data_IF_290551576320
#
_entry.id   IF_290551576320
#
_cell.length_a   1.000
_cell.length_b   1.000
_cell.length_c   1.000
_cell.angle_alpha   90.00
_cell.angle_beta   90.00
_cell.angle_gamma   90.00
#
_symmetry.space_group_name_H-M   'P 1'
#
loop_
_entity.id
_entity.type
_entity.pdbx_description
1 polymer ?
#
# COMPACT_ATOMS: atom_id res chain seq x y z
N UNK A 1 3.20 1.98 -22.55
CA UNK A 1 3.62 2.60 -21.49
C UNK A 1 4.28 1.67 -20.68
N UNK A 2 5.25 0.73 -21.56
CA UNK A 2 5.57 -0.27 -20.44
C UNK A 2 7.51 0.34 -20.65
N UNK A 3 7.48 1.80 -20.35
CA UNK A 3 9.01 2.28 -20.25
C UNK A 3 8.88 3.26 -18.97
N UNK A 4 7.54 3.71 -18.87
CA UNK A 4 7.60 4.37 -17.31
C UNK A 4 7.51 3.67 -15.72
N UNK A 5 8.67 3.33 -15.32
CA UNK A 5 8.95 2.73 -14.08
C UNK A 5 7.84 3.37 -12.98
N UNK A 6 7.55 4.68 -13.10
CA UNK A 6 6.61 5.24 -12.34
C UNK A 6 6.22 6.45 -12.18
N UNK A 7 5.13 6.57 -11.71
CA UNK A 7 4.37 8.15 -11.50
C UNK A 7 5.16 8.97 -9.84
N UNK A 8 4.90 10.27 -10.11
CA UNK A 8 5.01 11.20 -8.81
C UNK A 8 4.09 12.21 -9.22
N UNK A 9 2.88 11.82 -8.57
CA UNK A 9 1.87 13.03 -8.55
C UNK A 9 2.48 13.98 -8.32
N UNK A 10 2.52 15.52 -8.36
CA UNK A 10 2.39 16.22 -7.56
C UNK A 10 0.60 17.27 -7.57
N UNK A 11 -0.23 17.46 -6.71
CA UNK A 11 -1.21 18.15 -6.21
C UNK A 11 -1.45 19.04 -5.23
N UNK A 12 -2.14 20.08 -5.21
CA UNK A 12 -2.11 21.44 -3.97
C UNK A 12 -0.29 20.93 -3.24
N UNK A 13 0.33 20.92 -3.26
CA UNK A 13 1.47 20.84 -2.96
C UNK A 13 2.20 22.20 -2.24
N UNK A 14 1.58 23.25 -2.45
CA UNK A 14 1.81 24.71 -1.97
C UNK A 14 1.52 25.15 -0.85
N UNK A 15 -0.15 24.92 -0.43
CA UNK A 15 -0.54 25.78 0.91
C UNK A 15 0.42 25.69 2.01
N UNK A 16 0.45 26.61 2.59
CA UNK A 16 0.81 26.38 4.16
C UNK A 16 0.31 25.67 5.42
N UNK A 17 0.99 24.50 5.47
CA UNK A 17 1.01 23.64 6.26
C UNK A 17 0.35 24.34 7.89
N UNK A 18 1.14 24.87 8.81
CA UNK A 18 0.54 25.23 10.64
C UNK A 18 -0.43 26.10 9.98
N UNK A 19 -0.59 27.47 9.39
CA UNK A 19 -1.96 28.16 9.09
C UNK A 19 -3.25 27.54 9.09
N UNK A 20 -3.52 26.22 7.95
CA UNK A 20 -4.16 25.75 7.22
C UNK A 20 -4.62 24.26 8.64
N UNK A 21 -3.58 24.02 9.72
CA UNK A 21 -3.54 22.90 9.95
C UNK A 21 -3.69 21.49 8.97
N UNK A 22 -3.15 21.51 8.10
CA UNK A 22 -2.73 21.04 7.21
C UNK A 22 -1.91 20.53 6.85
N UNK A 23 -1.47 19.19 6.49
CA UNK A 23 -0.63 18.33 6.33
C UNK A 23 -0.06 17.82 4.90
N UNK A 24 1.60 17.77 4.97
CA UNK A 24 1.64 17.29 3.37
C UNK A 24 1.65 15.62 3.79
N UNK A 25 0.96 15.00 2.79
CA UNK A 25 0.71 13.67 2.67
C UNK A 25 0.95 12.86 1.81
N UNK A 26 1.77 12.45 1.73
CA UNK A 26 2.49 11.03 0.71
C UNK A 26 1.06 9.92 0.55
N UNK A 27 0.84 9.46 -0.43
CA UNK A 27 -0.48 8.68 -0.48
C UNK A 27 0.34 7.32 -1.76
N UNK A 28 0.55 6.08 -1.11
CA UNK A 28 1.36 5.54 -1.46
C UNK A 28 0.49 4.54 -2.68
N UNK A 29 0.90 3.90 -3.21
CA UNK A 29 0.50 2.29 -4.27
C UNK A 29 -0.35 1.67 -3.73
N UNK A 30 -1.34 0.95 -3.68
CA UNK A 30 -1.91 -0.13 -3.38
C UNK A 30 -1.02 -1.40 -3.32
N UNK A 31 -1.19 -2.62 -2.61
CA UNK A 31 -0.69 -3.61 -3.02
C UNK A 31 -0.63 -4.18 -4.65
N UNK A 32 -1.94 -3.76 -5.42
CA UNK A 32 -2.64 -4.00 -5.98
C UNK A 32 -1.22 -3.84 -7.27
N UNK A 33 -0.91 -2.75 -6.90
CA UNK A 33 0.18 -2.00 -8.01
C UNK A 33 1.58 -1.61 -6.50
N UNK A 34 2.13 -2.87 -6.25
CA UNK A 34 3.06 -2.99 -5.05
C UNK A 34 4.29 -2.06 -5.27
N UNK A 35 4.72 -1.17 -4.96
CA UNK A 35 6.24 -0.31 -5.13
C UNK A 35 7.02 0.28 -4.45
N UNK A 36 8.28 -0.08 -4.41
CA UNK A 36 9.04 0.71 -3.84
C UNK A 36 9.25 2.06 -3.51
N UNK A 37 8.70 3.08 -4.69
CA UNK A 37 8.29 4.28 -5.14
C UNK A 37 7.96 4.96 -3.61
N UNK A 38 6.72 4.35 -2.86
CA UNK A 38 6.44 5.16 -1.75
C UNK A 38 7.49 5.03 -0.88
N UNK A 39 8.32 4.20 -0.50
CA UNK A 39 9.55 3.74 0.27
C UNK A 39 10.09 4.87 0.37
N UNK A 40 10.88 5.18 -1.49
CA UNK A 40 11.77 6.30 -0.96
C UNK A 40 11.44 7.42 -0.83
N UNK A 41 10.39 7.93 -1.21
CA UNK A 41 9.44 9.21 -0.53
C UNK A 41 9.40 9.35 0.08
N UNK A 42 8.67 8.58 1.35
CA UNK A 42 8.47 8.41 2.71
C UNK A 42 10.11 8.55 3.28
N UNK A 43 11.49 8.19 2.84
CA UNK A 43 12.59 8.56 3.13
C UNK A 43 12.92 9.97 3.09
N UNK A 44 12.39 10.84 1.64
CA UNK A 44 13.22 11.73 2.00
C UNK A 44 11.68 12.54 2.78
N UNK A 45 10.57 12.11 2.81
CA UNK A 45 9.65 13.22 3.68
C UNK A 45 10.13 12.80 5.54
N UNK A 46 10.74 11.65 5.40
CA UNK A 46 10.75 12.05 6.74
C UNK A 46 12.61 12.59 7.19
N UNK A 47 12.95 12.75 6.25
CA UNK A 47 15.18 13.31 6.17
C UNK A 47 14.46 14.96 6.44
N UNK A 48 13.56 15.28 5.75
CA UNK A 48 12.93 16.84 5.78
C UNK A 48 12.66 17.06 6.91
N UNK A 49 11.52 16.40 7.43
CA UNK A 49 10.79 16.52 9.08
C UNK A 49 11.96 16.42 9.99
N UNK A 50 13.05 15.34 9.54
CA UNK A 50 14.03 15.45 10.87
C UNK A 50 15.01 16.56 10.90
N UNK A 51 15.39 17.18 9.53
CA UNK A 51 16.56 17.64 9.43
C UNK A 51 16.32 19.30 9.42
N UNK A 52 14.62 19.39 9.08
CA UNK A 52 14.08 21.42 9.50
C UNK A 52 13.23 21.17 10.07
N UNK A 53 13.44 20.71 11.62
CA UNK A 53 13.22 21.19 12.91
C UNK A 53 14.12 21.28 13.92
N UNK A 54 14.08 22.60 14.50
CA UNK A 54 15.31 22.65 15.74
C UNK A 54 15.69 21.20 16.60
N UNK A 55 16.50 20.67 16.70
CA UNK A 55 16.86 19.42 17.19
C UNK A 55 18.31 19.69 18.25
N UNK A 56 17.33 20.17 19.75
CA UNK A 56 18.37 20.49 20.52
C UNK A 56 19.83 19.02 20.88
N UNK A 57 19.45 18.09 20.70
CA UNK A 57 19.92 16.64 21.22
C UNK A 57 21.49 16.37 20.02
N UNK A 58 20.52 17.03 18.57
CA UNK A 58 21.88 16.62 17.47
C UNK A 58 22.21 17.77 17.36
N UNK A 59 21.58 19.15 17.03
CA UNK A 59 21.91 20.39 16.53
C UNK A 59 22.34 21.46 17.13
N UNK A 60 22.32 21.21 18.66
CA UNK A 60 22.23 22.42 19.63
C UNK A 60 22.17 23.41 18.84
N UNK A 61 20.27 23.77 18.89
CA UNK A 61 19.74 24.59 18.97
C UNK A 61 19.54 25.57 17.09
N UNK A 62 19.82 24.22 16.46
CA UNK A 62 20.35 24.79 15.07
C UNK A 62 19.30 23.80 14.13
N UNK A 63 19.27 24.25 13.16
CA UNK A 63 18.66 23.28 11.61
C UNK A 63 20.06 22.78 11.30
N UNK A 64 19.22 21.17 10.85
CA UNK A 64 20.82 20.20 10.84
C UNK A 64 21.20 20.26 8.89
N UNK A 65 19.70 20.55 8.35
CA UNK A 65 19.99 20.51 6.66
C UNK A 65 18.50 21.95 6.23
N UNK A 66 18.44 22.63 6.74
CA UNK A 66 17.90 24.26 6.99
C UNK A 66 17.53 24.03 5.02
N UNK A 67 15.94 23.68 4.73
CA UNK A 67 15.09 23.80 3.42
C UNK A 67 14.40 24.68 3.50
N UNK A 68 14.60 26.03 3.36
CA UNK A 68 13.53 26.68 3.63
C UNK A 68 13.66 27.91 2.66
N UNK A 69 12.58 29.03 2.12
CA UNK A 69 12.39 29.93 0.84
C UNK A 69 12.65 31.05 2.04
N UNK A 70 13.51 32.19 1.17
CA UNK A 70 13.96 33.48 2.08
C UNK A 70 12.37 34.40 2.32
N UNK A 71 11.09 34.18 1.75
CA UNK A 71 9.90 34.29 2.18
C UNK A 71 9.09 33.35 2.05
N UNK A 72 9.49 32.18 2.67
CA UNK A 72 8.73 31.31 3.03
C UNK A 72 8.53 31.43 4.71
N UNK A 73 8.00 30.16 5.77
CA UNK A 73 8.16 30.22 7.00
C UNK A 73 9.31 29.11 7.44
N UNK A 74 9.49 29.51 8.74
CA UNK A 74 10.56 27.72 9.04
C UNK A 74 9.51 27.12 9.60
N UNK A 75 8.31 26.87 9.79
CA UNK A 75 7.53 25.67 10.60
C UNK A 75 7.90 24.68 10.18
N UNK A 76 8.02 24.19 11.54
CA UNK A 76 8.13 22.37 11.27
C UNK A 76 7.48 21.76 9.87
N UNK A 77 8.20 20.98 9.38
CA UNK A 77 7.63 19.73 8.12
C UNK A 77 6.34 19.20 9.07
N UNK A 78 5.37 19.28 8.74
CA UNK A 78 3.67 18.33 9.37
C UNK A 78 3.78 17.60 8.40
N UNK A 79 3.83 16.29 8.11
CA UNK A 79 3.56 15.34 7.30
C UNK A 79 3.17 14.12 7.97
N UNK A 80 2.20 13.78 6.50
CA UNK A 80 1.64 12.32 6.81
C UNK A 80 1.87 10.85 5.73
N UNK A 81 2.26 10.05 6.28
CA UNK A 81 2.07 8.80 5.57
C UNK A 81 0.94 7.80 4.97
N UNK A 82 0.21 8.12 4.43
CA UNK A 82 -1.02 7.04 4.17
C UNK A 82 -0.82 6.06 3.15
N UNK A 83 -1.86 5.31 3.60
CA UNK A 83 -2.16 4.06 2.18
C UNK A 83 -2.49 4.35 1.25
N UNK A 84 -2.99 3.98 -0.22
CA UNK A 84 -3.50 3.90 -1.22
C UNK A 84 -4.93 4.90 -1.09
N UNK A 85 -5.14 6.11 -1.65
CA UNK A 85 -6.01 7.48 -1.72
C UNK A 85 -6.98 7.27 -3.29
N UNK A 86 -8.05 7.29 -3.14
CA UNK A 86 -8.12 7.92 -4.69
C UNK A 86 -8.39 9.62 -5.10
N UNK A 87 -8.83 10.28 -5.90
CA UNK A 87 -9.05 11.66 -6.11
C UNK A 87 -8.19 12.55 -7.00
N UNK A 88 -6.96 11.56 -7.18
CA UNK A 88 -6.69 12.48 -7.79
C UNK A 88 -5.68 11.70 -9.08
N UNK A 89 -4.76 12.54 -10.10
CA UNK A 89 -4.42 11.90 -11.35
C UNK A 89 -3.47 10.20 -11.41
N UNK A 90 -2.77 10.83 -9.99
CA UNK A 90 -2.31 9.03 -9.77
C UNK A 90 -3.04 7.85 -10.07
N UNK A 91 -4.40 7.99 -9.87
CA UNK A 91 -5.29 7.07 -9.45
C UNK A 91 -5.11 6.72 -11.24
N UNK A 92 -4.87 7.21 -12.79
CA UNK A 92 -5.06 6.84 -13.76
C UNK A 92 -3.50 6.15 -14.42
N UNK A 93 -2.64 6.36 -13.29
CA UNK A 93 -1.38 5.75 -13.80
C UNK A 93 -1.38 4.11 -12.99
N UNK A 94 -2.10 4.10 -11.96
CA UNK A 94 -2.82 2.69 -11.57
C UNK A 94 -3.44 2.00 -11.73
N UNK A 95 -4.41 2.47 -12.98
CA UNK A 95 -5.11 1.49 -13.38
C UNK A 95 -4.58 0.82 -13.96
N UNK A 96 -5.03 -0.88 -13.75
CA UNK A 96 -5.17 -1.98 -14.48
C UNK A 96 -4.72 -2.28 -16.02
N UNK A 97 -5.20 -1.22 -16.46
CA UNK A 97 -4.83 -1.20 -18.22
C UNK A 97 -3.59 0.06 -18.04
N UNK A 98 -2.76 0.22 -16.88
CA UNK A 98 -1.83 1.39 -17.23
C UNK A 98 -0.38 0.71 -16.70
N UNK A 99 -0.94 0.20 -15.03
CA UNK A 99 0.19 -0.03 -14.30
C UNK A 99 1.34 0.45 -14.05
N UNK A 100 1.21 1.82 -14.03
CA UNK A 100 2.37 2.87 -13.69
C UNK A 100 2.46 3.01 -12.20
N UNK A 101 3.10 2.21 -11.02
CA UNK A 101 2.77 2.47 -10.01
C UNK A 101 3.10 4.21 -9.56
N UNK A 102 2.02 4.91 -9.24
CA UNK A 102 1.75 5.76 -9.30
C UNK A 102 1.66 6.52 -7.65
N UNK A 103 2.31 7.41 -7.20
CA UNK A 103 2.20 8.13 -5.55
C UNK A 103 1.42 9.42 -5.63
N UNK A 104 0.77 10.05 -4.79
CA UNK A 104 0.54 11.41 -5.03
C UNK A 104 1.10 11.78 -3.54
N UNK A 105 1.58 13.32 -3.87
CA UNK A 105 1.88 14.08 -2.91
C UNK A 105 0.95 15.23 -3.06
N UNK A 106 0.15 15.41 -1.79
CA UNK A 106 -0.52 16.74 -1.82
C UNK A 106 -1.04 17.56 -0.35
N UNK A 107 -1.05 18.29 0.09
CA UNK A 107 -1.65 19.29 1.10
C UNK A 107 -2.94 18.73 1.31
N UNK A 108 -3.31 18.26 2.77
CA UNK A 108 -4.28 18.08 2.87
C UNK A 108 -4.58 17.95 4.45
N UNK A 109 -5.90 18.46 5.32
CA UNK A 109 -7.16 19.09 4.50
C UNK A 109 -6.54 20.22 3.95
N UNK A 110 -7.27 20.49 2.91
CA UNK A 110 -7.23 22.06 2.49
C UNK A 110 -8.83 22.66 2.21
N UNK A 111 -8.67 24.17 3.24
CA UNK A 111 -10.06 24.68 3.46
C UNK A 111 -10.71 25.61 1.93
N UNK A 112 -9.39 26.21 1.47
CA UNK A 112 -9.26 26.83 0.24
C UNK A 112 -9.94 26.03 -1.37
N UNK A 113 -9.72 24.89 -1.41
CA UNK A 113 -10.25 23.78 -2.21
C UNK A 113 -11.65 24.12 -2.71
N UNK A 114 -11.55 24.28 -4.28
CA UNK A 114 -13.19 24.58 -5.04
C UNK A 114 -13.61 26.04 -4.36
N UNK A 115 -12.61 26.97 -3.84
CA UNK A 115 -13.06 28.05 -3.73
C UNK A 115 -12.42 29.77 -4.28
N UNK A 116 -13.21 30.51 -4.18
CA UNK A 116 -12.16 31.74 -4.93
C UNK A 116 -11.54 32.19 -3.89
N UNK A 117 -11.07 31.50 -2.98
CA UNK A 117 -9.61 31.72 -1.86
C UNK A 117 -8.62 30.81 -2.09
N UNK A 118 -8.95 29.96 -3.03
CA UNK A 118 -7.64 29.18 -3.45
C UNK A 118 -6.76 30.28 -4.48
N UNK A 119 -5.75 30.92 -3.90
CA UNK A 119 -5.40 32.34 -4.07
C UNK A 119 -3.63 32.41 -3.20
N UNK A 120 -2.81 32.57 -4.54
CA UNK A 120 -0.83 32.39 -3.86
C UNK A 120 -0.73 32.59 -2.62
N UNK A 121 -1.71 33.52 -1.86
CA UNK A 121 -1.22 34.24 -0.93
C UNK A 121 -1.55 33.28 0.34
N UNK A 122 -2.38 31.65 0.23
CA UNK A 122 -2.58 30.62 0.83
C UNK A 122 -1.05 29.50 0.59
N UNK A 123 -0.53 29.98 -0.15
CA UNK A 123 0.55 28.77 -0.52
C UNK A 123 1.58 29.42 0.66
N UNK A 124 2.64 28.80 1.31
CA UNK A 124 4.37 28.75 1.87
C UNK A 124 4.96 28.93 0.65
N UNK A 125 6.19 29.40 0.06
CA UNK A 125 7.39 29.06 -0.46
C UNK A 125 7.93 28.40 -0.19
N UNK A 126 8.24 27.95 1.14
CA UNK A 126 9.03 27.38 2.08
C UNK A 126 8.62 25.72 1.48
N UNK A 127 7.21 25.52 1.70
CA UNK A 127 6.20 24.60 1.97
C UNK A 127 6.41 23.99 0.01
N UNK A 128 6.55 25.02 -1.12
CA UNK A 128 6.86 24.67 -2.32
C UNK A 128 8.43 24.08 -2.18
N UNK A 129 9.33 24.70 -2.24
CA UNK A 129 10.71 24.41 -2.12
C UNK A 129 11.05 23.01 -1.47
N UNK A 130 10.29 23.03 -0.35
CA UNK A 130 10.21 21.10 0.46
C UNK A 130 9.15 20.20 -0.68
N UNK A 131 8.50 20.29 -1.03
CA UNK A 131 7.84 19.69 -2.31
C UNK A 131 8.83 19.34 -3.35
N UNK A 132 9.16 20.53 -3.60
CA UNK A 132 9.94 20.26 -5.39
C UNK A 132 11.25 19.52 -4.55
N UNK A 133 11.99 19.57 -3.74
CA UNK A 133 13.17 18.73 -2.93
C UNK A 133 13.26 17.18 -2.96
N UNK A 134 12.05 17.36 -2.18
CA UNK A 134 11.42 15.56 -1.99
C UNK A 134 11.11 14.95 -3.26
N UNK A 135 10.50 15.79 -4.28
CA UNK A 135 10.52 15.17 -5.60
C UNK A 135 11.72 14.91 -6.02
N UNK A 136 12.75 15.79 -6.63
CA UNK A 136 13.83 15.80 -7.17
C UNK A 136 14.84 14.91 -6.87
N UNK A 137 14.88 14.97 -5.12
CA UNK A 137 15.51 13.79 -4.24
C UNK A 137 15.44 12.40 -4.69
N UNK A 138 14.02 12.15 -4.83
CA UNK A 138 13.38 10.68 -5.20
C UNK A 138 13.48 10.38 -6.65
N UNK A 139 13.24 11.31 -7.59
CA UNK A 139 13.66 11.16 -9.16
C UNK A 139 14.88 10.70 -8.98
N UNK A 140 15.72 11.41 -8.77
CA UNK A 140 17.10 11.61 -9.25
C UNK A 140 17.67 9.92 -8.59
N UNK A 141 17.24 9.55 -7.41
CA UNK A 141 17.54 8.69 -6.58
C UNK A 141 17.41 7.24 -7.55
N UNK A 142 16.06 7.07 -7.96
CA UNK A 142 15.54 6.14 -8.95
C UNK A 142 16.26 6.58 -10.06
N UNK A 143 16.51 7.28 -10.77
CA UNK A 143 17.07 7.47 -11.65
C UNK A 143 18.24 7.10 -12.06
N UNK A 144 19.00 7.38 -10.86
CA UNK A 144 20.66 7.26 -10.89
C UNK A 144 20.90 6.04 -10.42
N UNK A 145 19.80 5.03 -9.61
CA UNK A 145 19.66 3.54 -9.05
C UNK A 145 21.00 2.31 -9.26
N UNK A 146 21.76 2.38 -8.80
CA UNK A 146 22.64 1.31 -9.13
C UNK A 146 23.79 1.27 -8.39
N UNK A 147 24.38 -0.38 -7.93
CA UNK A 147 25.36 -0.94 -7.05
C UNK A 147 24.75 -0.34 -5.84
N UNK A 148 25.22 0.88 -5.10
CA UNK A 148 25.31 0.85 -3.32
C UNK A 148 23.71 1.20 -3.22
N UNK A 149 23.22 2.37 -4.23
CA UNK A 149 22.05 3.58 -3.88
C UNK A 149 20.66 1.97 -4.17
N UNK A 150 20.72 1.00 -5.08
CA UNK A 150 20.50 0.29 -5.07
C UNK A 150 19.91 -1.16 -3.50
N UNK A 151 21.02 -1.06 -2.84
CA UNK A 151 21.01 -1.95 -1.90
C UNK A 151 20.27 -0.94 -0.71
N UNK A 152 20.60 0.14 -1.01
CA UNK A 152 20.02 0.80 -0.15
C UNK A 152 18.64 1.37 0.07
N UNK A 153 17.87 1.24 -1.42
CA UNK A 153 16.56 1.35 -1.62
C UNK A 153 15.74 0.14 -0.77
N UNK A 154 16.65 -1.19 -1.12
CA UNK A 154 16.32 -2.57 -0.44
C UNK A 154 16.03 -2.41 0.87
N UNK A 155 17.16 -1.97 1.21
CA UNK A 155 16.94 -1.55 2.86
C UNK A 155 16.09 -1.12 3.38
N UNK A 156 15.75 0.12 2.60
CA UNK A 156 14.75 1.46 3.35
C UNK A 156 13.61 0.60 3.08
N UNK A 157 13.53 0.03 1.87
CA UNK A 157 12.15 -0.72 1.92
C UNK A 157 11.38 -1.76 2.80
N UNK A 158 12.67 -2.95 3.02
CA UNK A 158 11.93 -3.75 3.93
C UNK A 158 12.28 -3.32 5.57
N UNK A 159 12.90 -2.15 5.72
CA UNK A 159 13.10 -2.00 7.00
C UNK A 159 11.60 -1.29 7.61
N UNK A 160 11.16 -0.59 5.96
CA UNK A 160 9.56 0.12 6.53
C UNK A 160 8.52 -1.03 6.57
N UNK A 161 8.84 -2.11 5.56
CA UNK A 161 7.69 -3.24 5.73
C UNK A 161 7.59 -3.69 6.99
N UNK A 162 9.13 -4.23 8.10
CA UNK A 162 8.88 -4.02 8.96
C UNK A 162 8.12 -3.53 9.90
N UNK A 163 7.97 -2.61 9.80
CA UNK A 163 7.24 -1.50 10.75
C UNK A 163 5.89 -1.52 10.35
N UNK A 164 5.61 -1.45 9.19
CA UNK A 164 4.09 -1.60 8.83
C UNK A 164 3.40 -3.05 9.03
N UNK A 165 3.98 -4.02 8.67
CA UNK A 165 3.80 -5.56 9.96
C UNK A 165 3.78 -5.14 11.06
N UNK A 166 4.40 -4.01 11.54
CA UNK A 166 4.44 -4.31 13.33
C UNK A 166 3.12 -3.66 13.26
N UNK A 167 2.57 -2.79 13.15
CA UNK A 167 1.64 -1.41 13.21
C UNK A 167 0.58 -2.49 12.99
N UNK A 168 -0.01 -3.31 12.18
CA UNK A 168 -0.45 -4.17 11.45
C UNK A 168 -0.85 -5.52 12.62
N UNK A 169 0.03 -5.88 13.22
CA UNK A 169 0.16 -6.55 14.25
C UNK A 169 -0.31 -5.81 16.21
N UNK A 170 0.18 -4.41 15.92
CA UNK A 170 -0.48 -4.06 16.81
C UNK A 170 -2.26 -3.38 16.75
N UNK A 171 -2.70 -3.70 15.78
CA UNK A 171 -4.15 -3.35 15.45
C UNK A 171 -4.51 -4.96 15.72
N UNK A 172 -4.30 -6.34 14.99
CA UNK A 172 -4.31 -7.17 15.26
C UNK A 172 -4.53 -7.32 17.08
N UNK A 173 -3.43 -7.38 17.84
CA UNK A 173 -3.39 -7.68 19.07
C UNK A 173 -4.69 -6.97 19.88
N UNK A 174 -5.18 -5.14 19.41
CA UNK A 174 -6.11 -4.59 19.80
C UNK A 174 -7.34 -5.15 19.60
N UNK A 175 -7.87 -5.85 18.40
CA UNK A 175 -8.87 -6.49 17.86
C UNK A 175 -9.09 -7.55 18.93
N UNK A 176 -8.46 -8.56 18.93
CA UNK A 176 -8.29 -10.00 20.01
C UNK A 176 -8.44 -9.55 21.37
N UNK A 177 -7.63 -8.42 21.63
CA UNK A 177 -8.09 -7.92 23.35
C UNK A 177 -9.52 -7.49 23.45
N UNK A 178 -10.00 -6.63 22.51
CA UNK A 178 -11.55 -6.52 22.52
C UNK A 178 -12.63 -7.52 22.53
N UNK A 179 -12.10 -9.05 21.90
CA UNK A 179 -13.21 -9.92 21.51
C UNK A 179 -13.45 -10.45 23.43
N UNK A 180 -14.70 -11.51 22.80
CA UNK A 180 -14.82 -11.84 24.28
C UNK A 180 -15.36 -13.39 23.59
N UNK A 181 -16.33 -14.38 23.82
CA UNK A 181 -16.78 -15.29 23.69
C UNK A 181 -17.83 -15.56 22.74
N UNK A 182 -18.48 -14.56 21.86
CA UNK A 182 -19.68 -14.23 21.22
C UNK A 182 -18.65 -14.36 19.73
N UNK A 183 -17.52 -13.88 19.52
CA UNK A 183 -16.62 -13.55 18.27
C UNK A 183 -15.02 -13.54 18.35
N UNK A 184 -14.72 -14.25 19.30
CA UNK A 184 -13.32 -14.58 19.26
C UNK A 184 -12.48 -15.03 18.36
N UNK A 185 -12.95 -16.10 17.98
CA UNK A 185 -12.78 -17.14 16.32
C UNK A 185 -12.85 -16.32 15.47
N UNK A 186 -14.13 -15.66 15.13
CA UNK A 186 -14.10 -14.38 13.79
C UNK A 186 -13.18 -13.48 14.09
N UNK A 187 -13.04 -12.73 14.99
CA UNK A 187 -11.41 -11.85 15.30
C UNK A 187 -10.23 -12.38 14.64
N UNK A 188 -10.11 -13.74 15.64
CA UNK A 188 -8.70 -14.14 15.31
C UNK A 188 -8.67 -14.61 14.00
N UNK A 189 -9.35 -15.31 13.41
CA UNK A 189 -9.65 -15.26 11.96
C UNK A 189 -9.21 -14.46 10.74
N UNK A 190 -9.93 -13.25 11.19
CA UNK A 190 -10.08 -12.07 10.76
C UNK A 190 -7.82 -11.49 10.78
N UNK A 191 -7.87 -11.27 11.98
CA UNK A 191 -6.65 -10.56 12.35
C UNK A 191 -5.34 -11.71 11.85
N UNK A 192 -5.87 -13.01 11.61
CA UNK A 192 -4.91 -13.87 11.32
C UNK A 192 -4.45 -13.25 9.13
N UNK A 193 -5.63 -13.31 8.88
CA UNK A 193 -5.83 -12.95 7.35
C UNK A 193 -4.94 -11.23 7.53
N UNK A 194 -5.51 -10.46 7.86
CA UNK A 194 -5.17 -9.21 7.49
C UNK A 194 -3.07 -9.47 8.46
N UNK A 195 -2.96 -9.56 8.61
CA UNK A 195 -1.34 -9.98 9.01
C UNK A 195 -0.71 -10.26 7.43
N UNK A 196 -1.68 -12.08 7.31
CA UNK A 196 -0.89 -12.72 6.01
C UNK A 196 -1.05 -11.64 4.84
N UNK A 197 -2.14 -11.10 4.48
CA UNK A 197 -2.55 -9.98 3.45
C UNK A 197 -0.77 -9.09 3.52
N UNK A 198 -0.79 -8.39 4.87
CA UNK A 198 -0.22 -7.19 5.09
C UNK A 198 1.48 -7.87 4.80
N UNK A 199 2.18 -9.33 5.43
CA UNK A 199 3.42 -9.98 4.86
C UNK A 199 3.43 -10.17 3.46
N UNK A 200 2.13 -10.53 2.83
CA UNK A 200 2.40 -10.81 0.97
C UNK A 200 2.37 -9.21 0.60
N UNK A 201 1.35 -8.37 0.61
CA UNK A 201 2.09 -7.16 -0.09
C UNK A 201 3.20 -6.49 0.39
N UNK A 202 3.95 -6.41 1.41
CA UNK A 202 4.76 -5.83 1.36
C UNK A 202 6.47 -6.97 1.06
N UNK A 203 5.70 -8.23 0.65
CA UNK A 203 6.72 -8.93 -0.23
C UNK A 203 6.90 -8.54 -1.23
N UNK A 204 5.42 -7.96 -2.20
CA UNK A 204 5.26 -7.60 -3.57
C UNK A 204 5.90 -6.46 -3.44
N UNK A 205 6.00 -5.06 -2.72
CA UNK A 205 6.41 -3.83 -2.32
C UNK A 205 8.06 -4.41 -2.48
N UNK A 206 8.94 -5.05 -1.71
CA UNK A 206 10.20 -5.88 -1.89
C UNK A 206 10.92 -6.47 -3.22
N UNK A 207 9.78 -6.82 -3.70
CA UNK A 207 10.28 -7.49 -4.97
C UNK A 207 10.30 -6.82 -6.08
N UNK A 208 9.62 -5.51 -6.13
CA UNK A 208 9.42 -4.55 -6.95
C UNK A 208 10.94 -4.10 -7.22
N UNK A 209 11.90 -3.60 -6.29
CA UNK A 209 13.04 -3.35 -6.02
C UNK A 209 13.95 -3.95 -6.95
N UNK A 210 13.37 -5.03 -7.63
CA UNK A 210 14.35 -5.74 -8.58
C UNK A 210 14.42 -5.23 -10.14
N UNK A 211 13.11 -4.36 -10.22
CA UNK A 211 12.93 -3.76 -11.59
C UNK A 211 14.48 -2.25 -11.90
N UNK A 212 15.14 -2.15 -10.79
CA UNK A 212 15.72 -1.21 -10.42
C UNK A 212 17.30 -1.79 -11.47
N UNK A 213 17.52 -3.15 -10.99
CA UNK A 213 19.00 -3.78 -11.65
C UNK A 213 18.57 -5.40 -11.58
N UNK A 214 17.51 -5.48 -12.52
CA UNK A 214 17.25 -7.16 -12.46
C UNK A 214 18.17 -8.38 -12.80
N UNK A 215 19.68 -7.82 -13.16
CA UNK A 215 20.75 -8.67 -13.66
C UNK A 215 21.56 -8.57 -12.63
N UNK A 216 21.65 -7.98 -11.34
CA UNK A 216 22.37 -7.67 -9.87
C UNK A 216 22.21 -8.79 -8.77
N UNK A 217 22.82 -9.94 -9.29
CA UNK A 217 22.89 -10.93 -8.38
C UNK A 217 22.91 -10.93 -6.93
N UNK A 218 23.77 -9.74 -6.64
CA UNK A 218 23.71 -9.15 -5.18
C UNK A 218 22.36 -8.49 -4.40
N UNK A 219 22.03 -7.69 -5.37
CA UNK A 219 20.68 -7.52 -5.27
C UNK A 219 19.49 -8.26 -5.15
N UNK A 220 19.48 -9.36 -5.89
CA UNK A 220 18.78 -10.89 -5.83
C UNK A 220 18.44 -11.37 -4.62
N UNK A 221 20.26 -11.70 -4.36
CA UNK A 221 20.14 -12.41 -3.15
C UNK A 221 19.88 -11.55 -1.78
N UNK A 222 20.01 -10.39 -1.85
CA UNK A 222 19.67 -9.63 -0.64
C UNK A 222 18.11 -9.14 -0.73
N UNK A 223 17.26 -9.22 -1.49
CA UNK A 223 16.11 -8.72 -1.22
C UNK A 223 15.34 -10.11 -0.96
N UNK A 224 16.37 -11.68 -1.50
CA UNK A 224 15.90 -12.51 -1.20
C UNK A 224 15.35 -13.67 0.10
N UNK A 225 16.98 -12.45 0.80
CA UNK A 225 17.23 -12.81 2.50
C UNK A 225 15.93 -11.71 3.32
N UNK A 226 16.15 -11.12 2.69
CA UNK A 226 14.87 -9.78 3.58
C UNK A 226 13.70 -10.73 3.09
N UNK A 227 12.94 -11.29 2.80
CA UNK A 227 11.58 -11.56 2.38
C UNK A 227 11.42 -12.91 3.08
N UNK A 228 12.32 -13.75 3.16
CA UNK A 228 12.53 -14.52 4.25
C UNK A 228 13.08 -13.65 5.60
N UNK A 229 13.50 -12.74 5.83
CA UNK A 229 13.16 -12.20 7.56
C UNK A 229 11.68 -11.96 7.44
N UNK A 230 11.49 -11.29 6.15
CA UNK A 230 9.88 -10.86 6.57
C UNK A 230 8.47 -12.15 6.74
N UNK A 231 8.96 -13.12 6.44
CA UNK A 231 8.00 -14.35 6.40
C UNK A 231 8.29 -14.94 7.50
N UNK A 232 9.56 -14.66 8.24
CA UNK A 232 9.76 -15.38 9.85
C UNK A 232 9.37 -14.47 10.80
N UNK A 233 9.63 -13.03 10.36
CA UNK A 233 8.34 -12.13 11.15
C UNK A 233 6.86 -11.94 11.08
N UNK A 234 6.72 -12.80 10.31
CA UNK A 234 5.13 -12.72 10.16
C UNK A 234 4.84 -14.04 10.93
N UNK A 235 5.77 -15.52 11.07
CA UNK A 235 5.39 -16.53 11.63
C UNK A 235 5.44 -16.21 13.15
N UNK A 236 6.07 -15.60 13.54
CA UNK A 236 6.78 -14.69 15.00
C UNK A 236 4.86 -14.42 15.34
N UNK A 237 4.95 -13.20 15.10
CA UNK A 237 3.59 -12.58 14.79
C UNK A 237 2.60 -13.34 15.04
N UNK A 238 1.87 -13.89 13.85
CA UNK A 238 1.08 -14.78 13.68
C UNK A 238 1.27 -16.15 15.18
N UNK A 239 2.15 -16.39 15.48
CA UNK A 239 2.41 -17.10 16.72
C UNK A 239 2.01 -16.62 18.52
N UNK A 240 2.42 -14.99 18.36
CA UNK A 240 1.64 -14.51 19.30
C UNK A 240 0.71 -14.28 19.69
N UNK A 241 -0.09 -13.96 18.34
CA UNK A 241 -1.29 -13.41 18.19
C UNK A 241 -2.34 -14.62 18.59
N UNK A 242 -1.97 -15.68 18.13
CA UNK A 242 -2.82 -16.91 18.44
C UNK A 242 -2.44 -17.32 19.98
N UNK A 243 -1.14 -17.18 20.66
CA UNK A 243 -1.24 -17.23 21.68
C UNK A 243 -2.11 -15.89 23.04
N UNK A 244 -1.93 -14.83 22.37
CA UNK A 244 -2.95 -13.85 23.15
C UNK A 244 -4.43 -14.26 23.06
N UNK A 245 -4.78 -14.55 22.20
CA UNK A 245 -6.15 -15.76 21.93
C UNK A 245 -6.78 -16.04 22.92
N UNK A 246 -5.52 -17.19 22.96
CA UNK A 246 -5.19 -18.31 24.18
C UNK A 246 -5.80 -17.93 25.22
N UNK A 247 -5.40 -16.90 25.47
CA UNK A 247 -4.85 -16.20 26.95
C UNK A 247 -6.82 -15.38 27.33
N UNK A 248 -7.08 -14.83 26.20
CA UNK A 248 -8.52 -14.15 26.30
C UNK A 248 -9.33 -15.43 26.34
N UNK A 249 -9.12 -16.71 25.76
CA UNK A 249 -10.08 -17.88 26.06
C UNK A 249 -10.24 -18.43 27.48
N UNK A 250 -8.67 -18.83 28.02
CA UNK A 250 -8.55 -18.80 28.89
C UNK A 250 -9.35 -18.40 30.23
N UNK A 251 -9.21 -16.54 29.92
CA UNK A 251 -9.85 -15.78 30.90
C UNK A 251 -11.26 -15.70 30.57
N UNK A 252 -12.32 -16.18 30.00
CA UNK A 252 -13.30 -16.45 29.39
C UNK A 252 -13.88 -17.69 29.93
N UNK A 253 -13.13 -18.82 29.97
CA UNK A 253 -13.28 -19.99 30.29
C UNK A 253 -14.11 -20.91 29.24
N UNK A 254 -13.36 -20.60 28.23
CA UNK A 254 -13.58 -20.83 26.40
C UNK A 254 -12.07 -21.55 26.54
N UNK A 255 -12.51 -22.67 25.56
CA UNK A 255 -11.46 -23.11 24.37
C UNK A 255 -11.77 -22.72 23.39
N UNK A 256 -9.93 -22.39 22.90
CA UNK A 256 -9.60 -22.21 21.78
C UNK A 256 -9.44 -22.88 20.85
N UNK A 257 -10.23 -22.71 19.90
CA UNK A 257 -10.15 -23.73 18.68
C UNK A 257 -9.38 -23.26 17.34
N UNK A 258 -8.51 -24.24 16.77
CA UNK A 258 -7.32 -24.10 15.74
C UNK A 258 -8.44 -23.15 14.30
N UNK A 259 -7.30 -22.90 14.10
CA UNK A 259 -8.18 -21.73 12.48
C UNK A 259 -7.75 -22.29 11.42
N UNK A 260 -8.70 -23.00 10.97
CA UNK A 260 -9.01 -23.67 9.95
C UNK A 260 -9.41 -23.41 8.81
N UNK A 261 -9.21 -23.63 7.69
CA UNK A 261 -9.78 -22.97 6.12
C UNK A 261 -11.17 -23.46 6.04
N UNK A 262 -11.77 -23.06 5.90
CA UNK A 262 -12.86 -23.64 5.32
C UNK A 262 -13.16 -24.65 3.84
N UNK A 263 -14.26 -24.89 3.59
CA UNK A 263 -14.36 -25.65 2.10
C UNK A 263 -14.20 -24.29 0.83
N UNK A 264 -14.29 -23.27 1.11
CA UNK A 264 -14.42 -22.17 0.14
C UNK A 264 -12.99 -21.90 0.09
N UNK A 265 -12.26 -21.42 1.13
CA UNK A 265 -11.13 -20.91 1.44
C UNK A 265 -10.12 -22.07 0.97
N UNK A 266 -10.27 -23.21 0.81
CA UNK A 266 -9.52 -24.96 0.23
C UNK A 266 -9.61 -24.49 -1.14
N UNK A 267 -10.89 -24.32 -1.93
CA UNK A 267 -11.14 -23.93 -2.90
C UNK A 267 -10.08 -22.97 -3.39
N UNK A 268 -10.20 -21.68 -2.91
CA UNK A 268 -9.49 -20.38 -3.61
C UNK A 268 -8.30 -20.67 -3.06
N UNK A 269 -7.72 -21.15 -2.46
CA UNK A 269 -6.02 -21.76 -2.01
C UNK A 269 -5.55 -22.47 -3.25
N UNK A 270 -6.80 -23.45 -4.08
CA UNK A 270 -5.75 -23.69 -4.85
C UNK A 270 -6.08 -23.53 -6.38
N UNK A 271 -6.51 -21.98 -6.59
CA UNK A 271 -6.64 -21.09 -7.11
C UNK A 271 -5.88 -19.89 -7.75
N UNK A 272 -4.98 -20.19 -8.74
CA UNK A 272 -4.40 -19.18 -8.73
C UNK A 272 -4.64 -18.71 -10.29
N UNK A 273 -4.72 -16.96 -10.13
CA UNK A 273 -5.19 -16.01 -11.41
C UNK A 273 -4.07 -15.37 -11.58
N UNK A 274 -3.46 -15.52 -13.16
CA UNK A 274 -3.06 -15.12 -14.35
C UNK A 274 -3.98 -14.13 -15.20
N UNK A 275 -3.46 -12.30 -14.85
CA UNK A 275 -3.86 -11.49 -15.73
C UNK A 275 -3.33 -11.45 -17.29
N UNK A 276 -4.31 -11.59 -18.00
CA UNK A 276 -4.29 -11.80 -19.51
C UNK A 276 -3.20 -10.09 -19.86
N UNK A 277 -2.75 -9.57 -21.29
CA UNK A 277 -2.28 -8.63 -21.77
C UNK A 277 -3.52 -7.51 -21.94
N UNK A 278 -4.85 -8.06 -21.93
CA UNK A 278 -5.82 -7.37 -22.69
C UNK A 278 -6.42 -6.20 -21.99
N UNK A 279 -6.26 -6.39 -20.67
CA UNK A 279 -6.44 -4.61 -19.86
C UNK A 279 -5.35 -3.83 -20.34
N UNK A 280 -4.41 -4.24 -20.56
CA UNK A 280 -3.01 -3.40 -21.18
C UNK A 280 -3.12 -2.64 -22.47
N UNK A 281 -3.53 -3.39 -23.19
CA UNK A 281 -3.38 -3.58 -24.58
C UNK A 281 -5.00 -2.00 -25.22
N UNK A 282 -5.87 -2.52 -24.30
CA UNK A 282 -7.20 -1.54 -24.26
C UNK A 282 -6.64 -0.36 -23.47
N UNK A 283 -5.67 -0.05 -22.51
CA UNK A 283 -5.02 1.25 -21.92
C UNK A 283 -6.12 1.50 -20.89
N UNK A 284 -5.96 2.83 -20.77
CA UNK A 284 -6.94 3.63 -19.14
C UNK A 284 -8.02 3.04 -19.61
N UNK A 285 -8.52 2.63 -18.17
CA UNK A 285 -9.91 2.02 -18.06
C UNK A 285 -10.69 1.17 -19.18
N UNK A 286 -10.06 0.89 -20.24
CA UNK A 286 -10.15 0.27 -21.54
C UNK A 286 -11.32 -0.81 -21.39
N UNK A 287 -11.01 -1.42 -20.03
CA UNK A 287 -11.94 -3.17 -19.58
C UNK A 287 -13.25 -2.70 -18.98
N UNK A 288 -13.13 -1.28 -18.58
CA UNK A 288 -14.53 -1.10 -17.57
C UNK A 288 -15.96 -1.14 -18.17
N UNK A 289 -15.95 -1.23 -19.52
CA UNK A 289 -17.60 -1.16 -20.27
C UNK A 289 -17.89 -3.02 -20.02
N UNK A 290 -16.97 -3.87 -20.51
CA UNK A 290 -17.38 -5.24 -20.84
C UNK A 290 -17.09 -5.63 -19.29
N UNK A 291 -16.33 -5.18 -18.39
CA UNK A 291 -16.49 -5.60 -16.83
C UNK A 291 -17.36 -5.26 -16.09
N UNK A 292 -18.61 -3.63 -16.20
CA UNK A 292 -19.47 -3.70 -15.60
C UNK A 292 -21.14 -4.34 -16.47
N UNK A 293 -20.48 -4.32 -17.21
CA UNK A 293 -21.67 -5.29 -18.15
C UNK A 293 -21.72 -6.54 -17.77
N UNK A 294 -20.56 -7.05 -17.39
CA UNK A 294 -20.74 -8.60 -16.61
C UNK A 294 -21.49 -8.51 -15.30
N UNK A 295 -20.55 -7.58 -15.14
CA UNK A 295 -21.45 -7.20 -13.56
C UNK A 295 -22.76 -7.07 -13.20
N UNK A 296 -23.50 -6.29 -13.99
CA UNK A 296 -24.51 -6.15 -14.11
C UNK A 296 -25.70 -7.39 -14.75
N UNK A 297 -25.08 -8.58 -15.58
CA UNK A 297 -25.84 -9.85 -15.72
C UNK A 297 -25.04 -10.68 -14.61
N UNK A 298 -24.76 -10.46 -13.57
CA UNK A 298 -24.59 -11.52 -12.16
C UNK A 298 -25.22 -11.35 -11.30
N UNK A 299 -24.95 -11.93 -10.33
CA UNK A 299 -25.85 -11.85 -8.54
C UNK A 299 -24.72 -10.57 -8.04
N UNK A 300 -23.83 -9.88 -8.28
CA UNK A 300 -22.86 -8.88 -8.01
C UNK A 300 -23.50 -7.61 -8.41
N UNK A 301 -24.41 -7.30 -9.44
CA UNK A 301 -24.77 -6.36 -9.80
C UNK A 301 -25.78 -4.92 -8.91
N UNK A 302 -25.98 -5.40 -7.54
CA UNK A 302 -25.93 -4.31 -6.58
C UNK A 302 -24.46 -4.10 -5.39
N UNK A 303 -23.91 -5.00 -5.53
CA UNK A 303 -22.64 -5.01 -4.69
C UNK A 303 -21.95 -3.51 -5.10
N UNK A 304 -21.73 -3.06 -4.45
CA UNK A 304 -20.97 -1.41 -4.64
C UNK A 304 -19.53 -1.63 -4.60
N UNK A 305 -19.01 -2.40 -4.07
CA UNK A 305 -17.36 -2.42 -3.97
C UNK A 305 -17.31 -3.91 -4.80
N UNK A 306 -18.15 -4.43 -5.68
CA UNK A 306 -17.85 -5.53 -6.54
C UNK A 306 -16.98 -5.19 -7.66
N UNK A 307 -17.38 -4.20 -8.42
CA UNK A 307 -16.22 -3.25 -9.04
C UNK A 307 -14.77 -2.66 -9.15
N UNK A 308 -14.83 -2.31 -7.88
CA UNK A 308 -13.29 -1.82 -7.30
C UNK A 308 -12.47 -3.63 -6.74
N UNK A 309 -13.25 -4.11 -6.20
CA UNK A 309 -12.71 -5.61 -5.99
C UNK A 309 -12.29 -6.51 -6.98
N UNK A 310 -12.78 -6.05 -8.08
CA UNK A 310 -12.71 -6.93 -9.45
C UNK A 310 -11.62 -6.28 -9.79
N UNK A 311 -11.10 -5.15 -9.71
CA UNK A 311 -9.82 -4.34 -10.30
C UNK A 311 -8.71 -4.57 -9.87
N UNK A 312 -8.79 -4.60 -8.17
CA UNK A 312 -7.74 -4.78 -7.26
C UNK A 312 -6.96 -6.23 -7.48
N UNK A 313 -8.20 -7.60 -7.80
CA UNK A 313 -8.05 -8.99 -7.69
C UNK A 313 -7.36 -8.61 -9.32
N UNK A 314 -7.90 -8.19 -10.39
CA UNK A 314 -7.01 -8.18 -11.67
C UNK A 314 -5.41 -7.61 -11.71
N UNK A 315 -5.50 -6.81 -11.23
CA UNK A 315 -4.01 -6.39 -10.85
C UNK A 315 -2.96 -6.99 -9.71
N UNK A 316 -3.62 -8.08 -8.88
CA UNK A 316 -2.93 -9.11 -8.19
C UNK A 316 -2.93 -10.34 -8.59
N UNK A 317 -3.46 -11.00 -10.16
CA UNK A 317 -3.60 -12.08 -10.37
C UNK A 317 -2.33 -11.87 -11.54
N UNK A 318 -1.18 -12.08 -10.75
CA UNK A 318 0.01 -12.26 -10.95
C UNK A 318 1.15 -13.69 -11.54
N UNK A 319 -0.12 -14.21 -11.12
CA UNK A 319 0.27 -16.24 -11.61
C UNK A 319 1.09 -16.62 -10.28
N UNK A 320 1.66 -15.90 -9.13
CA UNK A 320 2.15 -16.38 -7.78
C UNK A 320 1.07 -16.22 -7.06
N UNK A 321 0.07 -15.44 -6.61
CA UNK A 321 -1.16 -15.34 -5.40
C UNK A 321 -1.89 -16.29 -5.93
N UNK A 322 -2.71 -17.25 -4.82
CA UNK A 322 -3.91 -17.90 -4.67
C UNK A 322 -5.05 -16.60 -4.69
N UNK A 323 -6.05 -17.23 -5.07
CA UNK A 323 -7.52 -16.37 -5.02
C UNK A 323 -7.05 -15.97 -3.37
N UNK A 324 -6.94 -16.76 -2.43
CA UNK A 324 -7.11 -16.90 -0.77
C UNK A 324 -6.26 -15.22 -0.09
N UNK A 325 -5.30 -15.62 -1.10
CA UNK A 325 -3.67 -14.76 -0.72
C UNK A 325 -4.34 -13.42 -1.76
N UNK A 326 -5.05 -13.10 -2.45
CA UNK A 326 -5.32 -12.30 -3.42
C UNK A 326 -6.28 -11.46 -2.04
N UNK A 327 -7.79 -12.78 -1.67
CA UNK A 327 -8.76 -12.10 -0.36
C UNK A 327 -7.47 -11.25 0.66
N UNK A 328 -6.64 -11.70 0.99
CA UNK A 328 -5.98 -11.34 2.51
C UNK A 328 -5.42 -10.06 2.06
N UNK A 329 -4.67 -9.76 1.56
CA UNK A 329 -4.22 -8.27 0.68
C UNK A 329 -4.92 -7.55 0.05
N UNK A 330 -5.99 -7.92 -0.71
CA UNK A 330 -7.23 -6.85 -0.48
C UNK A 330 -7.98 -6.33 0.73
N UNK A 331 -7.93 -7.60 2.23
CA UNK A 331 -8.99 -7.14 2.85
C UNK A 331 -8.12 -6.33 3.90
N UNK A 332 -6.46 -6.65 4.27
CA UNK A 332 -5.75 -6.23 4.65
C UNK A 332 -5.18 -4.46 4.39
N UNK A 333 -5.87 -4.02 3.21
CA UNK A 333 -5.73 -2.87 3.06
C UNK A 333 -7.55 -1.58 3.12
N UNK A 334 -8.38 -2.71 3.45
CA UNK A 334 -10.11 -2.24 3.57
C UNK A 334 -10.90 -2.31 4.98
N UNK A 335 -11.34 -1.31 5.62
CA UNK A 335 -12.15 -1.66 6.40
C UNK A 335 -13.21 -2.97 6.52
N UNK A 336 -14.07 -3.26 5.11
CA UNK A 336 -15.26 -3.58 4.88
C UNK A 336 -14.34 -5.38 4.94
N UNK A 337 -14.16 -7.00 5.33
CA UNK A 337 -13.91 -7.99 4.76
C UNK A 337 -14.53 -8.18 3.19
N UNK A 338 -13.82 -8.80 2.17
CA UNK A 338 -14.38 -9.12 1.33
C UNK A 338 -14.54 -10.64 1.85
N UNK A 339 -16.32 -10.63 1.16
CA UNK A 339 -16.36 -12.84 1.39
C UNK A 339 -15.74 -13.49 0.20
N UNK A 340 -15.21 -14.59 1.03
CA UNK A 340 -14.80 -15.28 -0.21
C UNK A 340 -15.03 -15.93 -1.52
N UNK A 341 -16.55 -16.16 -1.16
CA UNK A 341 -17.47 -16.63 -2.66
C UNK A 341 -17.45 -15.36 -3.59
N UNK A 342 -17.69 -14.38 -2.95
CA UNK A 342 -18.26 -12.74 -3.67
C UNK A 342 -16.99 -12.74 -4.74
N UNK A 343 -15.25 -12.82 -4.19
CA UNK A 343 -14.42 -13.18 -4.65
C UNK A 343 -14.21 -14.52 -6.13
N UNK A 344 -14.19 -15.36 -5.54
CA UNK A 344 -14.70 -16.34 -6.49
C UNK A 344 -15.64 -15.87 -7.09
N UNK A 345 -16.42 -15.88 -7.83
CA UNK A 345 -17.72 -15.35 -8.13
C UNK A 345 -16.56 -14.06 -9.27
N UNK A 346 -16.22 -12.88 -8.40
CA UNK A 346 -15.60 -11.84 -9.04
C UNK A 346 -14.60 -12.72 -10.43
N UNK A 347 -13.42 -13.91 -9.73
CA UNK A 347 -12.36 -14.34 -10.38
C UNK A 347 -12.68 -15.14 -11.85
N UNK A 348 -14.48 -16.05 -11.81
CA UNK A 348 -14.86 -16.65 -12.78
C UNK A 348 -15.41 -15.25 -13.55
N UNK A 349 -15.95 -14.33 -13.43
CA UNK A 349 -16.54 -13.35 -14.12
C UNK A 349 -15.08 -12.80 -15.35
N UNK A 350 -14.42 -12.20 -14.12
CA UNK A 350 -12.94 -11.71 -15.16
C UNK A 350 -12.55 -12.11 -16.34
N UNK A 351 -12.37 -14.16 -15.93
CA UNK A 351 -11.95 -15.37 -16.50
C UNK A 351 -12.96 -15.39 -18.06
N UNK A 352 -14.38 -15.34 -17.65
CA UNK A 352 -15.54 -15.62 -18.87
C UNK A 352 -14.93 -14.59 -19.76
N UNK A 353 -14.98 -13.28 -19.12
CA UNK A 353 -14.58 -11.97 -19.93
C UNK A 353 -13.13 -11.79 -20.98
N UNK A 354 -12.48 -12.45 -20.30
CA UNK A 354 -10.62 -13.06 -20.30
C UNK A 354 -9.73 -12.10 -19.95
N UNK A 355 -10.37 -11.38 -19.04
CA UNK A 355 -9.57 -10.25 -18.71
C UNK A 355 -8.10 -11.01 -17.68
N UNK A 356 -8.62 -12.06 -17.35
CA UNK A 356 -7.89 -12.84 -16.03
C UNK A 356 -7.52 -14.53 -16.95
N UNK A 357 -6.66 -15.70 -16.49
CA UNK A 357 -6.94 -16.78 -16.52
C UNK A 357 -6.46 -17.67 -15.43
N UNK A 358 -7.33 -18.41 -14.96
CA UNK A 358 -8.18 -18.82 -13.60
C UNK A 358 -7.58 -20.36 -14.34
N UNK A 359 -6.33 -20.37 -13.25
CA UNK A 359 -5.25 -21.95 -13.38
C UNK A 359 -5.96 -22.76 -11.83
N UNK A 360 -5.57 -24.15 -11.52
CA UNK A 360 -5.23 -24.49 -10.58
C UNK A 360 -3.68 -24.29 -10.21
N UNK A 361 -3.16 -24.16 -9.09
CA UNK A 361 -1.87 -24.41 -8.49
C UNK A 361 -1.64 -25.56 -9.21
#
# INVERSE_FOLDING_TARGET
>A
MRKALCNINLDMVGLSLSENKSFFVLHRTSYGNAHYIGDVLENYYRYVGETNKMNSVVSGSSFFKRIVSPTGTEDPFYYLIENASGGSDHMVFNDWGVQVPGVLLITWPDPYYHTSQDRPGACDPTQLKRSVFITAAAAYSIASAKDEMTLNIAGEVFSNASRRMANQFNKAIDMVNKSGAGNIDEVLKRSLADLHGTSLGEQLILRSVLELEPENSSLVSLTGDYSKALSQLYDGQRSSLINSAGVICKMNNLKLLPVKPDASEKKASALVPHSTDKPIDQGYSGYSDILRKALSDSRLKDDRGAYSTAIELGKLANGDLSLLDIKDIIDAQQQKETDIDTLMELADILNSIQLIKLGGK
#
